data_IF_626949421826
#
_entry.id   IF_626949421826
#
_cell.length_a   1.000
_cell.length_b   1.000
_cell.length_c   1.000
_cell.angle_alpha   90.00
_cell.angle_beta   90.00
_cell.angle_gamma   90.00
#
_symmetry.space_group_name_H-M   'P 1'
#
loop_
_entity.id
_entity.type
_entity.pdbx_description
1 polymer ?
#
# COMPACT_ATOMS: atom_id res chain seq x y z
N UNK A 1 17.60 -0.85 -24.50
CA UNK A 1 16.22 0.07 -24.43
C UNK A 1 15.82 0.87 -25.03
N UNK A 2 16.33 1.86 -25.69
CA UNK A 2 15.67 2.87 -26.97
C UNK A 2 14.61 1.77 -28.02
N UNK A 3 15.36 0.71 -28.53
CA UNK A 3 14.48 -0.18 -29.13
C UNK A 3 13.61 -0.25 -28.95
N UNK A 4 13.31 -0.84 -27.39
CA UNK A 4 11.99 -1.49 -27.26
C UNK A 4 11.27 -0.16 -26.86
N UNK A 5 11.58 1.05 -26.69
CA UNK A 5 10.42 2.41 -26.41
C UNK A 5 9.89 2.54 -28.04
N UNK A 6 10.83 2.66 -28.96
CA UNK A 6 11.08 3.17 -30.36
C UNK A 6 9.39 1.60 -30.79
N UNK A 7 10.06 0.81 -30.71
CA UNK A 7 8.70 -0.22 -30.48
C UNK A 7 7.53 -0.20 -29.94
N UNK A 8 7.67 0.28 -28.79
CA UNK A 8 5.96 0.69 -28.28
C UNK A 8 5.74 1.83 -28.71
N UNK A 9 6.47 2.85 -29.15
CA UNK A 9 6.03 4.13 -29.70
C UNK A 9 5.64 3.91 -30.89
N UNK A 10 5.63 2.75 -31.60
CA UNK A 10 5.49 2.67 -33.51
C UNK A 10 3.80 2.27 -33.25
N UNK A 11 3.69 1.43 -32.57
CA UNK A 11 2.35 0.55 -31.92
C UNK A 11 1.15 1.73 -31.08
N UNK A 12 1.89 2.04 -30.53
CA UNK A 12 1.12 2.90 -29.74
C UNK A 12 0.27 4.30 -30.59
N UNK A 13 -1.11 4.45 -30.99
CA UNK A 13 -1.48 5.81 -31.42
C UNK A 13 -1.22 6.76 -31.05
N UNK A 14 -0.73 7.94 -31.91
CA UNK A 14 -0.39 9.39 -32.28
C UNK A 14 -1.67 9.76 -31.08
N UNK A 15 -1.30 10.58 -30.08
CA UNK A 15 -1.83 11.03 -29.21
C UNK A 15 -2.91 10.40 -27.60
N UNK A 16 -2.07 9.10 -27.99
CA UNK A 16 -2.52 8.05 -26.84
C UNK A 16 -1.39 8.45 -25.28
N UNK A 17 -2.14 8.99 -24.65
CA UNK A 17 -1.45 8.84 -23.53
C UNK A 17 -1.00 8.48 -22.10
N UNK A 18 -1.48 7.03 -22.67
CA UNK A 18 -1.90 5.84 -21.60
C UNK A 18 -1.76 4.71 -22.62
N UNK A 19 -0.77 3.49 -22.19
CA UNK A 19 -0.99 2.29 -23.06
C UNK A 19 -0.81 0.85 -21.92
N UNK A 20 -1.81 0.00 -21.70
CA UNK A 20 -1.72 -1.38 -21.30
C UNK A 20 -0.53 -2.39 -22.35
N UNK A 21 0.58 -2.13 -21.17
CA UNK A 21 1.51 -3.15 -21.52
C UNK A 21 1.36 -5.07 -21.07
N UNK A 22 0.24 -5.14 -20.64
CA UNK A 22 -0.23 -6.29 -20.02
C UNK A 22 -1.19 -7.15 -20.91
N UNK A 23 -1.12 -8.62 -21.04
CA UNK A 23 -1.77 -9.56 -21.77
C UNK A 23 -3.29 -9.79 -21.07
N UNK A 24 -4.05 -8.55 -20.08
CA UNK A 24 -5.20 -8.59 -19.35
C UNK A 24 -5.84 -7.29 -19.66
N UNK A 25 -7.05 -7.11 -19.49
CA UNK A 25 -7.90 -6.48 -19.84
C UNK A 25 -7.42 -5.51 -18.25
N UNK A 26 -7.65 -4.17 -18.14
CA UNK A 26 -7.19 -3.18 -17.03
C UNK A 26 -8.51 -1.74 -16.71
N UNK A 27 -9.25 -1.94 -15.58
CA UNK A 27 -9.66 -0.77 -15.31
C UNK A 27 -9.31 -0.08 -14.15
N UNK A 28 -8.74 1.26 -13.82
CA UNK A 28 -8.22 1.70 -13.12
C UNK A 28 -8.76 2.78 -12.49
N UNK A 29 -8.72 3.46 -11.32
CA UNK A 29 -9.27 4.61 -11.21
C UNK A 29 -7.87 5.99 -10.74
N UNK A 30 -8.06 6.80 -11.46
CA UNK A 30 -6.97 8.14 -11.16
C UNK A 30 -7.23 9.29 -10.78
N UNK A 31 -6.57 10.50 -10.10
CA UNK A 31 -7.02 11.68 -10.30
C UNK A 31 -5.89 12.23 -11.33
N UNK A 32 -6.57 13.01 -12.16
CA UNK A 32 -6.16 14.14 -13.15
C UNK A 32 -6.33 15.27 -13.24
N UNK A 33 -5.41 16.41 -12.72
CA UNK A 33 -6.00 17.88 -12.32
C UNK A 33 -6.81 18.03 -10.89
N UNK A 34 -6.72 16.69 -10.33
CA UNK A 34 -7.79 17.01 -9.49
C UNK A 34 -9.17 16.21 -9.29
N UNK A 35 -9.17 15.54 -10.89
CA UNK A 35 -10.36 15.06 -11.11
C UNK A 35 -10.59 13.52 -11.29
N UNK A 36 -11.55 12.46 -10.77
CA UNK A 36 -11.28 11.46 -10.60
C UNK A 36 -11.53 10.95 -12.44
N UNK A 37 -11.19 10.23 -12.74
CA UNK A 37 -10.86 9.47 -14.01
C UNK A 37 -11.14 7.75 -13.94
N UNK A 38 -11.55 7.24 -15.04
CA UNK A 38 -11.83 5.83 -14.89
C UNK A 38 -10.64 5.92 -16.65
N UNK A 39 -9.65 4.80 -15.89
CA UNK A 39 -8.96 4.01 -17.15
C UNK A 39 -9.59 3.06 -17.33
N UNK A 40 -9.34 2.75 -19.07
CA UNK A 40 -10.17 1.37 -19.18
C UNK A 40 -8.92 0.65 -20.65
N UNK A 41 -8.64 -0.11 -20.12
CA UNK A 41 -7.61 -0.58 -21.32
C UNK A 41 -7.64 -1.89 -21.45
N UNK A 42 -7.61 -2.81 -22.65
CA UNK A 42 -7.58 -3.62 -23.00
C UNK A 42 -6.24 -4.77 -23.32
N UNK A 43 -6.16 -5.62 -23.27
CA UNK A 43 -4.61 -6.44 -23.45
C UNK A 43 -4.34 -5.49 -25.00
N UNK A 44 -2.63 -4.91 -24.53
CA UNK A 44 -1.56 -4.68 -25.62
C UNK A 44 -2.37 -3.18 -26.30
N UNK A 45 -3.26 -2.23 -25.54
CA UNK A 45 -4.02 -1.34 -26.15
C UNK A 45 -3.93 -0.11 -25.40
N UNK A 46 -3.97 0.92 -26.13
CA UNK A 46 -4.17 2.20 -25.67
C UNK A 46 -5.40 2.50 -24.98
N UNK A 47 -5.14 3.24 -23.58
CA UNK A 47 -6.46 3.12 -22.81
C UNK A 47 -7.76 4.12 -23.31
N UNK A 48 -8.76 4.18 -22.80
CA UNK A 48 -9.84 4.87 -23.08
C UNK A 48 -9.89 5.47 -21.91
N UNK A 49 -9.88 7.02 -21.67
CA UNK A 49 -9.79 7.76 -20.51
C UNK A 49 -10.85 8.96 -20.52
N UNK A 50 -11.92 8.29 -19.15
CA UNK A 50 -13.56 9.14 -19.18
C UNK A 50 -13.60 9.98 -17.62
N UNK A 51 -13.95 10.86 -17.75
CA UNK A 51 -14.21 11.40 -16.37
C UNK A 51 -15.24 10.57 -15.66
N UNK A 52 -14.85 10.53 -14.30
CA UNK A 52 -15.62 9.61 -13.13
C UNK A 52 -16.43 10.75 -12.30
N UNK A 53 -17.91 11.04 -12.27
CA UNK A 53 -18.31 11.20 -10.62
C UNK A 53 -18.44 10.63 -9.86
N UNK A 54 -18.25 9.20 -10.10
CA UNK A 54 -18.79 8.59 -8.76
C UNK A 54 -17.61 8.34 -7.48
N UNK A 55 -18.30 8.68 -6.44
CA UNK A 55 -17.73 8.63 -5.32
C UNK A 55 -17.27 7.01 -4.99
N UNK A 56 -17.09 6.40 -4.70
CA UNK A 56 -16.85 4.36 -4.79
C UNK A 56 -16.19 3.91 -3.23
N UNK A 57 -15.96 4.82 -2.55
CA UNK A 57 -15.24 4.40 -1.46
C UNK A 57 -15.34 5.56 -0.34
N UNK A 58 -16.43 5.69 0.77
CA UNK A 58 -16.15 6.39 1.77
C UNK A 58 -15.30 6.56 2.87
N UNK A 59 -14.56 7.81 3.42
CA UNK A 59 -14.26 7.99 4.51
C UNK A 59 -14.42 9.09 5.64
N UNK A 60 -13.96 8.51 6.87
CA UNK A 60 -14.08 9.29 7.62
C UNK A 60 -12.88 9.26 8.67
N UNK A 61 -12.61 10.19 9.52
CA UNK A 61 -10.91 9.60 10.42
C UNK A 61 -11.18 8.61 11.54
N UNK A 62 -11.98 7.78 11.19
CA UNK A 62 -12.24 6.45 11.87
C UNK A 62 -12.31 5.38 10.74
N UNK A 63 -12.16 5.91 9.24
CA UNK A 63 -12.35 4.35 8.40
C UNK A 63 -12.30 4.49 6.80
N UNK A 64 -11.31 4.29 6.21
CA UNK A 64 -12.29 3.72 4.43
C UNK A 64 -13.13 2.73 4.35
N UNK A 65 -13.76 2.82 3.53
CA UNK A 65 -14.85 1.73 3.02
C UNK A 65 -15.25 1.69 2.06
N UNK A 66 -14.54 0.75 0.76
CA UNK A 66 -15.34 0.73 -0.15
C UNK A 66 -16.48 -0.35 -0.54
N UNK A 67 -16.66 -1.16 -1.50
CA UNK A 67 -17.77 -2.12 -1.93
C UNK A 67 -16.61 -3.51 -1.43
N UNK A 68 -15.49 -3.51 -1.58
CA UNK A 68 -14.63 -4.65 -1.23
C UNK A 68 -14.52 -4.72 0.48
N UNK A 69 -13.75 -3.86 0.56
CA UNK A 69 -12.69 -3.81 1.96
C UNK A 69 -13.35 -2.74 2.70
N UNK A 70 -13.16 -2.81 4.47
CA UNK A 70 -13.27 -2.07 4.87
C UNK A 70 -12.21 -1.82 5.70
N UNK A 71 -11.55 -0.58 5.83
CA UNK A 71 -10.41 -0.54 6.89
C UNK A 71 -10.83 0.79 8.05
N UNK A 72 -10.62 -0.41 9.24
CA UNK A 72 -11.00 0.96 10.49
C UNK A 72 -9.32 1.00 11.08
N UNK A 73 -9.26 2.73 11.82
CA UNK A 73 -8.22 2.83 12.81
C UNK A 73 -8.49 3.61 14.00
N UNK A 74 -7.81 3.48 14.80
CA UNK A 74 -7.86 3.47 15.99
C UNK A 74 -7.34 5.20 15.88
N UNK A 75 -7.49 5.87 16.99
CA UNK A 75 -6.82 7.35 17.61
C UNK A 75 -5.26 7.28 17.76
N UNK A 76 -4.41 6.17 17.59
CA UNK A 76 -3.25 6.37 17.23
C UNK A 76 -2.75 6.29 15.94
N UNK A 77 -4.10 6.83 14.88
CA UNK A 77 -3.57 6.15 13.65
C UNK A 77 -3.51 4.26 13.38
N UNK A 78 -3.23 3.48 14.38
CA UNK A 78 -3.26 2.49 13.91
C UNK A 78 -4.39 1.38 13.41
N UNK A 79 -4.24 0.50 11.88
CA UNK A 79 -5.24 -0.24 11.69
C UNK A 79 -5.75 -1.56 13.10
N UNK A 80 -6.74 -0.85 13.23
CA UNK A 80 -7.51 -2.00 14.20
C UNK A 80 -8.49 -3.03 13.05
N UNK A 81 -8.75 -2.62 11.90
CA UNK A 81 -9.56 -4.16 11.23
C UNK A 81 -9.47 -3.47 9.41
N UNK A 82 -8.85 -5.03 9.38
CA UNK A 82 -9.29 -4.87 7.69
C UNK A 82 -10.06 -6.16 7.27
N UNK A 83 -11.68 -5.70 6.84
CA UNK A 83 -12.49 -6.50 6.44
C UNK A 83 -12.63 -6.69 5.33
N UNK A 84 -12.15 -8.33 4.75
CA UNK A 84 -12.80 -8.26 3.41
C UNK A 84 -14.01 -8.74 3.20
N UNK A 85 -15.06 -7.64 2.69
CA UNK A 85 -16.45 -7.62 2.64
C UNK A 85 -16.95 -9.03 1.46
N UNK A 86 -16.13 -9.27 0.46
CA UNK A 86 -16.38 -10.35 -0.53
C UNK A 86 -16.75 -11.63 0.28
N UNK A 87 -15.66 -12.21 1.15
CA UNK A 87 -15.23 -13.90 1.71
C UNK A 87 -15.63 -13.40 3.16
N UNK A 88 -16.22 -12.13 3.80
CA UNK A 88 -16.92 -11.99 4.89
C UNK A 88 -15.60 -12.45 6.46
N UNK A 89 -14.74 -12.02 6.02
CA UNK A 89 -13.22 -12.41 7.09
C UNK A 89 -12.71 -10.85 7.66
N UNK A 90 -12.34 -11.18 8.58
CA UNK A 90 -11.48 -9.92 9.23
C UNK A 90 -9.89 -10.72 8.95
N UNK A 91 -9.30 -9.82 7.97
CA UNK A 91 -7.74 -9.79 7.90
C UNK A 91 -7.16 -10.17 9.00
N UNK A 92 -6.84 -9.35 10.04
CA UNK A 92 -6.02 -8.35 10.83
C UNK A 92 -6.91 -9.64 12.26
N UNK A 93 -5.48 -9.99 12.83
CA UNK A 93 -5.50 -10.92 14.40
C UNK A 93 -5.43 -9.97 15.19
N UNK A 94 -4.85 -8.65 15.48
CA UNK A 94 -4.45 -7.77 16.08
C UNK A 94 -3.80 -6.33 15.56
N UNK A 95 -4.11 -5.26 16.21
CA UNK A 95 -3.88 -3.74 14.95
C UNK A 95 -2.44 -3.86 14.25
N UNK A 96 -2.67 -3.58 13.35
CA UNK A 96 -1.91 -3.23 12.32
C UNK A 96 -0.76 -1.81 12.78
N UNK A 97 0.69 -1.62 12.86
CA UNK A 97 1.06 -0.79 13.54
C UNK A 97 2.72 -0.47 12.99
N UNK A 98 2.48 1.03 12.84
CA UNK A 98 4.00 1.76 12.76
C UNK A 98 4.75 1.82 13.66
N UNK A 99 5.93 1.21 13.63
CA UNK A 99 6.67 1.24 14.69
C UNK A 99 8.25 1.27 14.16
N UNK A 100 9.04 1.95 15.33
CA UNK A 100 11.24 1.87 15.29
C UNK A 100 11.21 1.01 16.52
N UNK A 101 12.31 0.25 15.50
CA UNK A 101 12.97 -0.84 16.38
C UNK A 101 14.64 -0.33 16.44
N UNK A 102 14.90 -0.52 17.46
CA UNK A 102 16.68 -0.08 17.84
C UNK A 102 17.37 -1.17 16.78
N UNK A 103 18.18 -0.88 15.50
CA UNK A 103 19.18 -1.85 15.02
C UNK A 103 20.61 -0.85 15.03
N UNK A 104 21.11 -2.07 14.87
CA UNK A 104 22.79 -1.52 15.44
C UNK A 104 23.78 -2.26 14.82
N UNK A 105 22.53 -3.31 13.71
CA UNK A 105 23.18 -3.87 12.60
C UNK A 105 23.44 -3.31 11.46
N UNK A 106 24.37 -3.96 10.49
CA UNK A 106 25.07 -3.44 9.15
C UNK A 106 23.80 -3.35 8.20
N UNK A 107 23.87 -2.49 7.26
CA UNK A 107 23.02 -2.57 6.42
C UNK A 107 22.55 -3.55 5.34
N UNK A 108 22.86 -4.90 5.47
CA UNK A 108 22.68 -6.31 5.09
C UNK A 108 22.07 -7.36 5.97
N UNK A 109 21.85 -7.05 6.87
CA UNK A 109 21.28 -7.72 7.74
C UNK A 109 20.34 -6.89 8.86
N UNK A 110 19.23 -7.44 8.59
CA UNK A 110 18.00 -6.88 9.36
C UNK A 110 17.83 -7.53 11.06
N UNK A 111 18.23 -6.96 11.94
CA UNK A 111 18.21 -7.56 13.47
C UNK A 111 16.68 -8.41 13.44
N UNK A 112 17.19 -9.51 14.40
CA UNK A 112 16.07 -9.79 15.34
C UNK A 112 15.15 -9.09 15.78
N UNK A 113 14.35 -8.02 16.19
CA UNK A 113 13.28 -7.02 16.61
C UNK A 113 12.49 -8.03 17.54
N UNK A 114 12.23 -7.62 18.68
CA UNK A 114 11.24 -7.37 19.54
C UNK A 114 10.27 -6.58 19.71
N UNK A 115 9.04 -7.30 20.20
CA UNK A 115 7.83 -6.04 19.85
C UNK A 115 7.69 -5.44 20.99
N UNK A 116 8.38 -6.06 21.96
CA UNK A 116 8.65 -5.06 23.58
C UNK A 116 9.61 -4.11 23.25
N UNK A 117 10.76 -4.18 22.67
CA UNK A 117 11.57 -3.03 22.14
C UNK A 117 11.20 -1.59 21.16
N UNK A 118 9.72 -1.70 20.51
CA UNK A 118 9.71 -1.38 19.82
C UNK A 118 9.05 0.09 20.22
N UNK A 119 9.67 1.43 19.65
CA UNK A 119 9.41 2.92 19.94
C UNK A 119 7.94 2.78 18.92
N UNK A 120 7.25 3.39 19.80
CA UNK A 120 5.88 3.97 18.72
C UNK A 120 5.73 5.30 18.67
N UNK A 121 6.02 5.64 17.16
CA UNK A 121 5.47 7.34 16.74
C UNK A 121 4.54 7.65 17.59
N UNK A 122 4.29 8.71 17.64
CA UNK A 122 3.26 9.97 17.90
C UNK A 122 2.38 10.51 16.59
N UNK A 123 0.97 10.11 16.29
CA UNK A 123 0.05 10.26 15.26
C UNK A 123 -0.25 11.89 15.86
N UNK A 124 0.56 13.01 14.70
CA UNK A 124 0.42 14.14 14.96
C UNK A 124 -0.49 15.39 14.52
N UNK A 125 -1.02 14.36 13.18
CA UNK A 125 -1.74 15.02 12.10
C UNK A 125 -2.80 13.71 12.21
N UNK A 126 -4.03 13.87 11.19
CA UNK A 126 -4.97 12.92 10.87
C UNK A 126 -6.00 14.15 9.77
N UNK A 127 -6.28 13.60 8.83
CA UNK A 127 -7.10 14.16 7.90
C UNK A 127 -7.68 13.07 7.06
N UNK A 128 -8.53 13.09 6.20
CA UNK A 128 -9.43 12.11 5.44
C UNK A 128 -9.66 12.70 3.85
N UNK A 129 -9.86 12.16 2.60
CA UNK A 129 -10.70 12.80 1.80
C UNK A 129 -11.60 11.79 1.07
N UNK A 130 -12.80 11.46 0.64
CA UNK A 130 -13.13 10.37 0.07
C UNK A 130 -13.54 11.10 -1.55
N UNK A 131 -14.12 9.93 -2.33
CA UNK A 131 -14.17 10.15 -3.48
C UNK A 131 -13.59 8.48 -4.50
N UNK A 132 -13.72 8.57 -5.44
CA UNK A 132 -13.44 7.34 -5.88
C UNK A 132 -11.90 6.35 -5.61
N UNK A 133 -10.87 7.39 -4.73
CA UNK A 133 -9.87 6.92 -4.31
C UNK A 133 -10.28 7.59 -3.06
N UNK A 134 -10.20 6.91 -1.88
CA UNK A 134 -10.30 7.69 -0.17
C UNK A 134 -8.90 7.56 0.04
N UNK A 135 -8.57 8.45 0.49
CA UNK A 135 -7.42 8.52 1.42
C UNK A 135 -7.51 9.17 3.18
N UNK A 136 -6.69 8.57 3.65
CA UNK A 136 -6.35 8.42 5.43
C UNK A 136 -4.68 9.08 5.20
N UNK A 137 -5.17 10.34 5.98
CA UNK A 137 -3.57 11.13 5.40
C UNK A 137 -2.67 11.04 7.55
N UNK A 138 -2.12 10.69 7.44
CA UNK A 138 -1.51 10.03 8.65
C UNK A 138 -0.11 10.78 8.93
N UNK A 139 0.31 12.06 10.00
CA UNK A 139 1.61 12.60 9.88
C UNK A 139 2.11 11.96 11.86
N UNK A 140 3.23 11.46 11.57
CA UNK A 140 3.62 11.05 12.52
C UNK A 140 5.15 11.72 13.23
N UNK A 141 5.41 11.56 14.50
CA UNK A 141 6.91 11.89 14.95
C UNK A 141 7.39 10.79 15.94
N UNK A 142 8.35 10.79 15.89
CA UNK A 142 8.94 9.79 16.42
C UNK A 142 10.77 10.48 16.88
N UNK A 143 11.05 10.52 17.99
CA UNK A 143 12.11 11.89 18.18
C UNK A 143 12.25 12.95 17.47
N UNK A 144 13.29 12.98 16.18
CA UNK A 144 13.49 13.95 15.52
C UNK A 144 13.08 13.51 13.63
N UNK A 145 12.83 12.21 13.83
CA UNK A 145 12.16 11.68 12.51
C UNK A 145 10.61 12.50 12.52
N UNK A 146 10.24 12.78 11.27
CA UNK A 146 8.88 12.58 11.12
C UNK A 146 8.39 11.73 9.37
N UNK A 147 7.35 11.35 9.70
CA UNK A 147 6.77 10.38 8.95
C UNK A 147 5.23 10.55 8.33
N UNK A 148 5.19 10.71 7.00
CA UNK A 148 3.87 11.32 6.60
C UNK A 148 3.74 9.90 5.44
N UNK A 149 2.16 9.25 5.68
CA UNK A 149 1.34 8.30 5.84
C UNK A 149 0.05 8.19 4.82
N UNK A 150 -0.16 8.24 3.60
CA UNK A 150 -0.82 7.99 2.90
C UNK A 150 -1.83 6.68 2.47
N UNK A 151 -2.72 6.39 3.46
CA UNK A 151 -3.64 5.01 2.95
C UNK A 151 -4.52 5.41 2.17
N UNK A 152 -4.70 4.80 1.02
CA UNK A 152 -5.75 4.77 0.13
C UNK A 152 -6.25 3.67 -0.09
N UNK A 153 -7.59 3.52 -0.26
CA UNK A 153 -8.63 2.23 -0.87
C UNK A 153 -9.29 3.17 -2.29
N UNK A 154 -8.91 2.25 -3.07
CA UNK A 154 -9.14 2.11 -4.50
C UNK A 154 -10.82 2.10 -4.89
N UNK A 155 -11.74 2.67 -5.66
CA UNK A 155 -12.82 1.77 -5.85
C UNK A 155 -12.46 0.63 -6.87
N UNK A 156 -13.51 -0.33 -6.47
CA UNK A 156 -13.03 -2.06 -7.19
C UNK A 156 -12.11 -2.60 -7.28
N UNK A 157 -11.07 -1.89 -6.74
CA UNK A 157 -9.72 -2.75 -5.82
C UNK A 157 -9.72 -3.12 -4.48
N UNK A 158 -8.99 -4.27 -4.92
CA UNK A 158 -8.57 -5.49 -3.62
C UNK A 158 -7.62 -5.18 -2.42
N UNK A 159 -6.66 -3.76 -3.21
CA UNK A 159 -5.47 -3.39 -2.82
C UNK A 159 -5.77 -2.33 -1.67
N UNK A 160 -4.65 -2.14 -0.52
CA UNK A 160 -4.72 -1.36 0.28
C UNK A 160 -3.40 -0.91 -0.18
N UNK A 161 -3.09 0.88 -0.24
CA UNK A 161 -2.46 1.32 -0.88
C UNK A 161 -1.61 2.37 0.29
N UNK A 162 -0.16 2.21 0.21
CA UNK A 162 0.75 3.22 1.37
C UNK A 162 1.60 3.70 0.73
N UNK A 163 1.60 5.12 0.49
CA UNK A 163 2.24 5.99 0.00
C UNK A 163 3.11 6.75 1.50
N UNK A 164 4.20 6.58 1.51
CA UNK A 164 5.09 6.76 2.65
C UNK A 164 6.47 8.23 2.49
N UNK A 165 5.99 9.69 3.26
CA UNK A 165 6.89 9.88 2.76
C UNK A 165 7.79 10.57 4.20
N UNK A 166 8.85 9.67 4.34
CA UNK A 166 10.10 9.46 5.64
C UNK A 166 10.95 10.31 5.52
N UNK A 167 10.77 11.06 6.78
CA UNK A 167 12.19 12.44 6.70
C UNK A 167 13.02 11.59 8.08
N UNK A 168 13.77 10.35 7.89
CA UNK A 168 14.34 9.49 8.84
C UNK A 168 15.95 10.15 9.44
N UNK A 169 15.66 10.80 10.67
CA UNK A 169 16.68 11.53 11.16
C UNK A 169 17.40 10.68 12.53
N UNK A 170 16.25 9.91 13.21
CA UNK A 170 17.16 9.06 14.39
C UNK A 170 18.04 8.03 13.87
N UNK A 171 19.14 8.16 14.36
CA UNK A 171 20.65 6.79 13.69
C UNK A 171 19.86 5.77 14.72
N UNK A 172 20.35 4.15 13.77
CA UNK A 172 20.10 3.50 14.44
C UNK A 172 18.87 2.62 14.86
N UNK A 173 18.26 2.66 13.62
CA UNK A 173 17.01 2.41 14.23
C UNK A 173 16.30 1.79 12.87
N UNK A 174 15.47 0.91 13.00
CA UNK A 174 14.59 0.12 11.61
C UNK A 174 13.30 0.73 11.65
N UNK A 175 12.82 1.30 10.83
CA UNK A 175 11.44 1.50 10.57
C UNK A 175 10.66 0.31 10.25
N UNK A 176 9.15 0.03 11.00
CA UNK A 176 8.50 -0.99 10.45
C UNK A 176 7.22 -0.81 10.65
N UNK A 177 6.47 -1.25 9.47
CA UNK A 177 4.71 -1.11 9.44
C UNK A 177 4.56 -2.90 10.08
N UNK A 178 3.94 -2.96 10.86
CA UNK A 178 3.82 -5.01 11.36
C UNK A 178 2.38 -5.00 11.23
N UNK A 179 2.14 -5.74 10.66
CA UNK A 179 0.64 -6.36 10.20
C UNK A 179 0.85 -8.02 10.81
N UNK A 180 -0.10 -8.11 12.06
CA UNK A 180 -0.36 -9.62 12.56
C UNK A 180 -1.79 -10.01 11.69
N UNK A 181 -1.25 -10.72 10.92
CA UNK A 181 -2.70 -10.93 9.87
C UNK A 181 -2.96 -12.08 10.58
N UNK A 182 -4.31 -12.47 9.92
CA UNK A 182 -5.27 -14.18 10.57
C UNK A 182 -4.67 -15.61 10.15
N UNK A 183 -3.66 -15.30 8.52
CA UNK A 183 -2.83 -16.17 7.68
C UNK A 183 -2.11 -16.84 8.38
N UNK A 184 -2.24 -18.65 8.62
CA UNK A 184 -1.42 -19.73 8.92
C UNK A 184 -1.08 -20.34 7.85
N UNK A 185 0.00 -20.49 7.38
CA UNK A 185 0.76 -21.06 7.08
C UNK A 185 2.46 -21.17 7.45
N UNK A 186 2.88 -21.94 6.83
CA UNK A 186 4.41 -23.00 7.36
C UNK A 186 5.10 -22.53 6.17
N UNK A 187 5.03 -21.79 4.99
CA UNK A 187 5.77 -21.45 4.07
C UNK A 187 5.25 -20.09 3.62
N UNK A 188 6.61 -18.98 3.21
CA UNK A 188 5.92 -17.65 2.87
C UNK A 188 6.49 -18.03 1.24
N UNK A 189 5.58 -17.79 0.20
CA UNK A 189 6.24 -17.37 -1.39
C UNK A 189 6.38 -15.80 -1.78
N UNK A 190 7.63 -16.10 -1.46
CA UNK A 190 8.38 -14.42 -1.72
C UNK A 190 8.91 -14.47 -3.37
N UNK A 191 8.37 -13.03 -3.82
CA UNK A 191 8.74 -12.91 -5.12
C UNK A 191 10.47 -12.64 -5.51
N UNK A 192 10.92 -12.94 -6.18
CA UNK A 192 12.74 -12.68 -6.29
C UNK A 192 12.52 -12.29 -8.15
N UNK A 193 13.99 -11.75 -8.77
CA UNK A 193 13.78 -11.62 -10.20
C UNK A 193 13.91 -13.10 -10.56
N UNK A 194 12.92 -12.55 -12.20
CA UNK A 194 12.34 -14.07 -13.05
C UNK A 194 12.00 -15.18 -11.94
N UNK A 195 11.06 -14.81 -10.72
CA UNK A 195 10.70 -16.05 -10.52
C UNK A 195 9.84 -16.29 -8.66
N UNK A 196 9.86 -16.88 -7.78
CA UNK A 196 9.66 -16.47 -6.54
C UNK A 196 10.50 -18.17 -5.82
N UNK A 197 10.53 -17.52 -4.68
CA UNK A 197 11.05 -18.74 -3.63
C UNK A 197 10.32 -18.91 -2.42
N UNK A 198 10.23 -20.00 -2.00
CA UNK A 198 9.34 -20.62 -0.87
C UNK A 198 10.59 -20.25 0.50
N UNK A 199 10.14 -19.61 1.52
CA UNK A 199 10.40 -19.66 2.68
C UNK A 199 9.38 -20.18 4.00
N UNK A 200 10.31 -20.82 4.48
CA UNK A 200 9.46 -21.61 6.04
C UNK A 200 9.13 -20.00 6.68
N UNK A 201 8.22 -19.97 7.46
CA UNK A 201 7.92 -18.43 8.18
C UNK A 201 8.28 -19.06 9.90
N UNK A 202 8.63 -20.09 9.81
CA UNK A 202 9.68 -20.16 11.38
C UNK A 202 11.21 -19.42 11.62
N UNK A 203 10.99 -19.32 13.05
CA UNK A 203 12.81 -18.48 13.19
C UNK A 203 13.37 -19.32 13.16
N UNK A 204 13.57 -20.62 13.05
CA UNK A 204 14.61 -21.70 12.59
C UNK A 204 15.66 -21.65 11.57
N UNK A 205 15.08 -21.51 10.63
CA UNK A 205 15.82 -20.85 9.34
C UNK A 205 16.92 -19.85 9.43
N UNK A 206 17.83 -19.70 9.45
CA UNK A 206 18.74 -18.40 9.00
C UNK A 206 18.84 -18.68 7.66
N UNK A 207 18.47 -17.39 7.30
CA UNK A 207 18.42 -16.50 5.85
C UNK A 207 19.33 -17.03 5.14
#
# INVERSE_FOLDING_TARGET
YENILAGISSVTPKGASLFNATSFARTEYALRDGKAVCIKALPFASADVSDCEDKGVYSDKTMLESDLLKVCFDYDGSIISIFDKENGVELLRDRATLAFYPDEENAWEVGSHKPSEAKKPVLTELDCEEGVIATMHQTYSCGESVIKCDISLIKDSRRIEFDIDLDLRDEKCCVRWDFPLCVRSDEAVCGIPFGSVRRPTHSRDSI
#
